data_IF_332291916567
#
_entry.id   IF_332291916567
#
_cell.length_a   1.000
_cell.length_b   1.000
_cell.length_c   1.000
_cell.angle_alpha   90.00
_cell.angle_beta   90.00
_cell.angle_gamma   90.00
#
_symmetry.space_group_name_H-M   'P 1'
#
loop_
_entity.id
_entity.type
_entity.pdbx_description
1 polymer ?
#
# COMPACT_ATOMS: atom_id res chain seq x y z
N UNK A 1 25.96 36.59 26.35
CA UNK A 1 25.55 35.53 26.73
C UNK A 1 24.58 34.60 26.34
N UNK A 2 25.21 33.43 25.92
CA UNK A 2 24.36 32.54 25.34
C UNK A 2 23.24 31.71 26.42
N UNK A 3 22.04 31.20 26.45
CA UNK A 3 22.17 30.07 27.62
C UNK A 3 21.43 29.15 26.82
N UNK A 4 21.45 27.79 27.15
CA UNK A 4 20.55 26.82 26.63
C UNK A 4 19.24 27.01 27.08
N UNK A 5 18.11 27.07 25.98
CA UNK A 5 17.20 26.52 26.25
C UNK A 5 16.41 25.60 25.67
N UNK A 6 15.10 25.37 26.13
CA UNK A 6 14.38 24.10 25.66
C UNK A 6 13.21 24.53 24.93
N UNK A 7 13.55 23.32 23.45
CA UNK A 7 12.51 23.86 22.19
C UNK A 7 12.07 22.76 21.63
N UNK A 8 12.63 21.67 21.72
CA UNK A 8 12.47 20.42 20.82
C UNK A 8 11.37 20.00 20.86
N UNK A 9 10.55 20.01 22.11
CA UNK A 9 8.92 19.06 21.76
C UNK A 9 8.12 20.20 20.89
N UNK A 10 8.57 21.84 21.26
CA UNK A 10 7.56 22.46 20.20
C UNK A 10 7.60 22.20 19.05
N UNK A 11 8.59 22.13 18.80
CA UNK A 11 9.39 22.37 17.46
C UNK A 11 8.97 20.91 17.03
N UNK A 12 8.80 20.02 17.24
CA UNK A 12 8.40 18.41 16.85
C UNK A 12 6.67 18.39 17.06
N UNK A 13 6.27 18.94 17.64
CA UNK A 13 4.85 19.02 17.49
C UNK A 13 4.42 19.95 16.27
N UNK A 14 5.26 21.33 15.80
CA UNK A 14 5.16 22.24 14.64
C UNK A 14 4.89 21.40 13.68
N UNK A 15 6.08 20.19 13.48
CA UNK A 15 6.25 19.39 12.72
C UNK A 15 5.31 18.65 12.21
N UNK A 16 4.71 18.15 13.35
CA UNK A 16 3.71 17.00 13.14
C UNK A 16 2.34 17.65 12.51
N UNK A 17 2.19 19.02 12.92
CA UNK A 17 0.73 19.38 12.42
C UNK A 17 1.08 20.44 11.23
N UNK A 18 2.44 20.83 10.72
CA UNK A 18 2.47 20.92 9.31
C UNK A 18 2.62 19.82 8.22
N UNK A 19 3.06 18.44 8.96
CA UNK A 19 2.94 17.13 7.59
C UNK A 19 1.50 17.26 7.89
N UNK A 20 0.73 17.00 9.00
CA UNK A 20 -0.62 16.91 8.93
C UNK A 20 -1.44 17.55 7.91
N UNK A 21 -1.29 19.06 8.13
CA UNK A 21 -2.04 19.61 7.04
C UNK A 21 -1.43 19.84 5.70
N UNK A 22 0.12 19.46 5.29
CA UNK A 22 0.43 19.34 3.85
C UNK A 22 -0.16 17.48 3.47
N UNK A 23 -0.33 16.74 4.05
CA UNK A 23 -1.36 15.32 4.37
C UNK A 23 -2.58 15.74 3.42
N UNK A 24 -3.32 16.40 3.99
CA UNK A 24 -4.46 16.66 3.78
C UNK A 24 -4.67 17.83 1.93
N UNK A 25 -3.93 19.03 2.27
CA UNK A 25 -4.05 18.93 0.64
C UNK A 25 -4.23 20.67 0.45
N UNK A 26 -5.24 20.60 -0.97
CA UNK A 26 -6.37 21.99 -1.02
C UNK A 26 -7.53 21.11 -0.30
N UNK A 27 -8.66 22.30 0.33
CA UNK A 27 -9.78 21.98 1.22
C UNK A 27 -10.62 21.85 0.04
N UNK A 28 -11.05 22.45 -0.67
CA UNK A 28 -11.82 22.17 -1.57
C UNK A 28 -11.43 20.97 -2.76
N UNK A 29 -10.58 20.17 -2.49
CA UNK A 29 -10.22 18.83 -3.15
C UNK A 29 -10.62 17.82 -1.83
N UNK A 30 -11.59 17.06 -2.64
CA UNK A 30 -12.13 15.79 -1.48
C UNK A 30 -10.93 14.84 -0.85
N UNK A 31 -11.38 14.47 0.38
CA UNK A 31 -10.55 14.03 1.25
C UNK A 31 -10.15 12.21 0.35
N UNK A 32 -9.07 11.64 0.43
CA UNK A 32 -8.86 10.69 -0.15
C UNK A 32 -9.65 9.03 0.16
N UNK A 33 -10.99 8.66 -0.34
CA UNK A 33 -11.50 7.64 0.08
C UNK A 33 -10.76 6.38 0.49
N UNK A 34 -10.49 5.24 1.53
CA UNK A 34 -9.88 4.30 1.52
C UNK A 34 -10.39 3.11 0.73
N UNK A 35 -11.53 3.50 0.06
CA UNK A 35 -11.93 2.60 -1.04
C UNK A 35 -11.65 2.87 -2.09
N UNK A 36 -11.47 4.01 -2.45
CA UNK A 36 -10.42 4.37 -3.76
C UNK A 36 -9.10 4.26 -3.23
N UNK A 37 -8.44 3.84 -2.13
CA UNK A 37 -6.77 3.40 -2.39
C UNK A 37 -7.02 1.99 -2.47
N UNK A 38 -8.02 1.26 -2.00
CA UNK A 38 -8.26 -0.14 -1.66
C UNK A 38 -8.80 -0.77 -3.10
N UNK A 39 -9.76 -0.18 -3.78
CA UNK A 39 -10.13 -0.46 -5.34
C UNK A 39 -9.00 0.08 -6.55
N UNK A 40 -8.69 1.16 -6.62
CA UNK A 40 -8.02 1.62 -7.46
C UNK A 40 -6.73 1.98 -7.58
N UNK A 41 -5.42 1.53 -6.30
CA UNK A 41 -4.58 1.47 -5.87
C UNK A 41 -4.14 0.65 -5.27
N UNK A 42 -4.66 -0.74 -5.82
CA UNK A 42 -4.65 -1.90 -5.13
C UNK A 42 -3.28 -2.62 -4.97
N UNK A 43 -2.11 -2.18 -5.88
CA UNK A 43 -0.58 -2.61 -6.16
C UNK A 43 -0.21 -2.49 -5.04
N UNK A 44 -0.32 -0.77 -4.85
CA UNK A 44 -0.11 -0.27 -3.48
C UNK A 44 -0.01 -0.69 -2.21
N UNK A 45 -1.17 -1.14 -2.26
CA UNK A 45 -2.04 -2.07 -0.62
C UNK A 45 -1.51 -3.17 -0.74
N UNK A 46 -1.27 -4.03 -1.83
CA UNK A 46 -0.58 -5.40 -2.00
C UNK A 46 0.46 -5.62 -1.88
N UNK A 47 1.76 -4.27 -1.96
CA UNK A 47 2.76 -4.13 -1.52
C UNK A 47 3.01 -4.09 -0.22
N UNK A 48 2.35 -2.89 0.50
CA UNK A 48 2.64 -2.62 2.16
C UNK A 48 1.90 -3.73 2.72
N UNK A 49 1.28 -4.49 2.01
CA UNK A 49 0.24 -6.14 2.81
C UNK A 49 1.75 -6.52 2.76
N UNK A 50 2.17 -7.11 1.81
CA UNK A 50 3.35 -7.89 1.74
C UNK A 50 4.76 -7.62 2.54
N UNK A 51 5.17 -6.65 2.27
CA UNK A 51 6.46 -6.00 2.80
C UNK A 51 5.88 -6.01 4.35
N UNK A 52 4.65 -5.21 4.75
CA UNK A 52 3.72 -5.09 6.19
C UNK A 52 4.13 -6.37 6.96
N UNK A 53 3.89 -7.63 6.45
CA UNK A 53 3.42 -8.89 6.91
C UNK A 53 2.00 -8.93 7.61
N UNK A 54 1.07 -8.16 7.31
CA UNK A 54 0.08 -8.36 7.65
C UNK A 54 -0.92 -8.11 6.35
N UNK A 55 -2.05 -9.05 6.58
CA UNK A 55 -3.22 -8.99 5.19
C UNK A 55 -4.30 -8.86 6.27
N UNK A 56 -4.34 -7.37 5.52
CA UNK A 56 -5.93 -6.39 5.88
C UNK A 56 -5.51 -5.23 4.95
N UNK A 57 -6.35 -5.15 3.90
CA UNK A 57 -6.61 -4.04 2.89
C UNK A 57 -6.88 -2.65 3.18
N UNK A 58 -7.53 -2.68 4.38
CA UNK A 58 -8.03 -1.28 5.19
C UNK A 58 -7.04 -0.64 5.65
N UNK A 59 -6.19 -1.39 6.66
CA UNK A 59 -5.16 -0.92 7.43
C UNK A 59 -4.08 -0.36 7.01
N UNK A 60 -4.15 -1.16 5.44
CA UNK A 60 -2.67 -1.00 4.58
C UNK A 60 -3.12 0.19 3.70
N UNK A 61 -4.69 0.68 3.49
CA UNK A 61 -4.61 1.91 3.01
C UNK A 61 -4.97 2.76 3.67
N UNK A 62 -5.31 2.58 5.17
CA UNK A 62 -5.01 3.77 6.22
C UNK A 62 -3.43 4.00 6.32
N UNK A 63 -2.43 3.17 6.04
CA UNK A 63 -1.22 3.16 6.18
C UNK A 63 -0.15 4.41 4.85
N UNK A 64 -0.93 3.79 4.19
CA UNK A 64 -0.75 4.70 3.18
C UNK A 64 -1.26 6.24 2.72
N UNK A 65 -2.47 6.43 2.91
CA UNK A 65 -3.03 7.34 3.54
C UNK A 65 -2.34 8.46 4.53
N UNK A 66 -1.81 7.98 5.85
CA UNK A 66 -1.23 8.61 6.49
C UNK A 66 0.47 8.79 6.39
N UNK A 67 0.98 8.04 5.64
CA UNK A 67 1.77 8.26 4.89
C UNK A 67 2.38 8.92 3.48
N UNK A 68 0.79 9.63 3.14
CA UNK A 68 1.35 10.32 2.34
C UNK A 68 1.18 10.23 0.48
N UNK A 69 1.12 8.66 0.39
CA UNK A 69 1.41 7.27 -0.63
C UNK A 69 3.29 7.39 -0.34
N UNK A 70 3.47 7.94 0.54
CA UNK A 70 5.19 7.10 0.36
C UNK A 70 5.18 5.39 1.35
N UNK A 71 5.41 4.55 -0.13
CA UNK A 71 5.07 3.37 0.41
C UNK A 71 6.23 2.95 1.52
N UNK A 72 7.40 3.63 1.94
CA UNK A 72 8.56 2.52 3.09
C UNK A 72 7.99 3.46 3.92
N UNK A 73 7.61 4.13 4.49
CA UNK A 73 6.86 4.63 5.70
C UNK A 73 5.38 4.25 6.02
N UNK A 74 4.94 3.72 4.85
CA UNK A 74 3.21 3.19 5.03
C UNK A 74 3.58 1.52 5.43
N UNK A 75 4.72 1.11 4.93
CA UNK A 75 5.19 -0.50 5.44
C UNK A 75 5.56 -0.67 6.74
N UNK A 76 6.45 0.71 7.10
CA UNK A 76 6.52 1.00 8.36
C UNK A 76 5.53 1.12 9.45
N UNK A 77 4.68 1.76 9.31
CA UNK A 77 3.63 1.98 9.97
C UNK A 77 2.78 0.13 10.14
N UNK A 78 2.50 -0.21 8.87
CA UNK A 78 1.51 -1.56 9.25
C UNK A 78 2.37 -2.53 9.84
N UNK A 79 3.85 -2.68 9.24
CA UNK A 79 4.71 -3.74 10.50
C UNK A 79 4.72 -3.01 11.84
N UNK A 80 4.72 -1.95 12.36
CA UNK A 80 4.85 -1.17 14.06
C UNK A 80 3.12 -1.70 14.00
N UNK A 81 2.09 -1.27 13.67
CA UNK A 81 0.95 -1.64 13.98
C UNK A 81 0.68 -3.32 14.81
N UNK A 82 1.14 -4.46 13.63
CA UNK A 82 1.63 -5.70 13.91
C UNK A 82 2.40 -5.93 15.02
N UNK A 83 2.78 -5.21 15.68
CA UNK A 83 3.53 -5.78 16.71
C UNK A 83 2.70 -5.27 17.85
N UNK A 84 1.59 -4.71 17.86
CA UNK A 84 0.88 -4.26 18.85
C UNK A 84 -0.12 -5.34 19.39
N UNK A 85 -0.43 -6.60 17.80
CA UNK A 85 -1.56 -6.98 17.60
C UNK A 85 -1.56 -8.65 18.58
N UNK A 86 -2.09 -8.87 19.87
CA UNK A 86 -1.75 -10.52 19.76
C UNK A 86 -2.06 -11.47 18.69
N UNK A 87 -1.08 -12.84 18.72
CA UNK A 87 -0.94 -13.66 18.30
C UNK A 87 -1.73 -14.62 18.46
N UNK A 88 -3.85 -14.92 17.76
CA UNK A 88 -4.35 -15.72 17.91
C UNK A 88 -4.01 -17.59 18.01
N UNK A 89 -3.66 -17.92 16.88
CA UNK A 89 -3.43 -18.76 16.35
C UNK A 89 -2.58 -18.90 14.98
N UNK A 90 -1.80 -20.26 14.72
CA UNK A 90 -1.25 -20.40 13.45
C UNK A 90 -2.46 -21.12 12.44
N UNK A 91 -2.30 -20.61 10.96
CA UNK A 91 -3.11 -21.07 9.94
C UNK A 91 -2.67 -22.30 8.99
N UNK A 92 -3.37 -23.15 9.23
CA UNK A 92 -2.60 -24.09 8.14
C UNK A 92 -2.07 -24.34 7.28
N UNK A 93 -1.43 -24.96 6.40
CA UNK A 93 -0.27 -24.89 5.02
C UNK A 93 -1.99 -24.53 4.12
N UNK A 94 -1.06 -23.66 3.58
CA UNK A 94 -2.43 -23.17 2.12
C UNK A 94 -2.42 -24.26 1.07
N UNK A 95 -2.99 -24.62 -0.20
CA UNK A 95 -2.95 -25.72 -1.06
C UNK A 95 -3.34 -24.90 -1.85
N UNK A 96 -2.09 -24.19 -2.61
CA UNK A 96 -2.24 -23.47 -4.21
C UNK A 96 -2.71 -24.32 -5.11
N UNK A 97 -2.65 -25.55 -5.13
CA UNK A 97 -3.11 -26.62 -6.37
C UNK A 97 -5.02 -26.31 -6.38
N UNK A 98 -5.53 -26.11 -5.24
CA UNK A 98 -6.66 -25.80 -5.52
C UNK A 98 -7.23 -24.19 -5.68
N UNK A 99 -6.19 -23.47 -6.09
CA UNK A 99 -5.89 -21.93 -6.29
C UNK A 99 -7.40 -21.49 -6.86
N UNK A 100 -8.21 -20.58 -6.84
CA UNK A 100 -9.19 -20.19 -8.09
C UNK A 100 -7.89 -19.20 -9.30
N UNK A 101 -7.88 -19.39 -10.00
CA UNK A 101 -6.94 -18.97 -11.02
C UNK A 101 -7.25 -17.59 -11.41
N UNK A 102 -6.30 -16.61 -10.86
CA UNK A 102 -6.75 -14.93 -11.59
C UNK A 102 -5.55 -15.30 -13.12
N UNK A 103 -4.30 -15.39 -12.62
CA UNK A 103 -3.53 -15.47 -13.81
C UNK A 103 -2.60 -17.11 -13.51
N UNK A 104 -2.37 -17.33 -14.99
CA UNK A 104 -1.31 -18.65 -14.71
C UNK A 104 -0.62 -18.46 -16.27
N UNK A 105 1.08 -18.61 -16.03
CA UNK A 105 1.76 -18.32 -17.16
C UNK A 105 3.05 -19.38 -16.90
N UNK A 106 3.46 -20.12 -18.30
CA UNK A 106 4.78 -20.84 -17.95
C UNK A 106 5.87 -20.09 -18.97
N UNK A 107 6.60 -20.16 -18.49
CA UNK A 107 7.81 -19.58 -19.50
C UNK A 107 8.08 -21.55 -20.20
N UNK A 108 8.19 -22.20 -19.92
CA UNK A 108 8.78 -23.29 -20.28
C UNK A 108 8.47 -24.15 -21.20
N UNK A 109 6.95 -24.12 -21.47
CA UNK A 109 6.31 -24.93 -22.49
C UNK A 109 5.55 -23.95 -22.81
N UNK A 110 5.56 -23.91 -24.33
CA UNK A 110 4.45 -22.71 -25.46
C UNK A 110 3.16 -22.99 -25.10
N UNK A 111 2.38 -24.45 -24.57
CA UNK A 111 1.43 -24.30 -24.06
C UNK A 111 1.36 -26.13 -22.76
N UNK A 112 0.29 -25.37 -22.46
CA UNK A 112 0.26 -26.17 -20.88
C UNK A 112 -0.95 -27.07 -20.58
N UNK A 113 -1.52 -27.79 -20.46
CA UNK A 113 -3.14 -28.13 -20.28
C UNK A 113 -3.52 -27.17 -19.01
N UNK A 114 -5.03 -26.16 -19.51
CA UNK A 114 -5.19 -25.22 -18.62
C UNK A 114 -4.87 -24.26 -19.74
N UNK A 115 -4.40 -24.06 -20.80
CA UNK A 115 -3.96 -23.10 -21.19
C UNK A 115 -3.15 -21.99 -20.52
N UNK A 116 -2.38 -21.19 -21.36
CA UNK A 116 -1.65 -20.04 -20.55
C UNK A 116 -2.75 -18.80 -20.71
N UNK A 117 -2.94 -18.22 -18.82
CA UNK A 117 -3.58 -17.21 -18.76
C UNK A 117 -2.97 -16.40 -18.41
N UNK A 118 -2.80 -15.39 -19.13
CA UNK A 118 -2.18 -14.04 -18.95
C UNK A 118 -2.87 -13.10 -17.76
N UNK A 119 -4.43 -13.07 -17.36
CA UNK A 119 -5.00 -12.35 -16.62
C UNK A 119 -4.62 -10.65 -16.40
N UNK A 120 -5.54 -10.33 -15.63
CA UNK A 120 -4.64 -8.87 -15.80
C UNK A 120 -3.63 -8.52 -15.28
N UNK A 121 -2.52 -7.96 -16.48
CA UNK A 121 -1.20 -7.84 -16.50
C UNK A 121 -0.98 -6.42 -16.79
N UNK A 122 0.31 -6.05 -16.63
CA UNK A 122 0.77 -4.60 -17.23
C UNK A 122 1.45 -5.42 -18.92
N UNK A 123 2.24 -6.36 -18.46
CA UNK A 123 2.84 -7.23 -19.71
C UNK A 123 2.39 -6.68 -20.92
N UNK A 124 3.43 -6.94 -21.79
CA UNK A 124 2.83 -6.12 -23.23
C UNK A 124 2.15 -4.93 -23.64
N UNK A 125 2.08 -4.04 -22.63
CA UNK A 125 1.50 -2.61 -22.62
C UNK A 125 3.32 -1.59 -22.99
N UNK A 126 2.25 -0.83 -23.53
CA UNK A 126 3.27 0.40 -24.13
C UNK A 126 3.59 1.65 -23.26
N UNK A 127 4.74 1.55 -23.04
CA UNK A 127 4.75 2.18 -22.04
C UNK A 127 4.91 3.67 -21.62
N UNK A 128 3.88 4.64 -22.45
CA UNK A 128 3.12 5.99 -22.84
C UNK A 128 2.68 6.32 -21.90
N UNK A 129 2.55 7.34 -21.47
CA UNK A 129 1.21 7.91 -20.77
C UNK A 129 0.52 8.51 -21.78
N UNK A 130 -1.13 8.11 -20.60
CA UNK A 130 -2.51 7.93 -21.57
C UNK A 130 -3.02 9.16 -20.92
N UNK A 131 -2.94 10.17 -22.03
CA UNK A 131 -3.48 11.40 -21.49
C UNK A 131 -5.01 11.06 -21.38
N UNK A 132 -5.58 10.34 -21.71
CA UNK A 132 -7.24 9.95 -20.71
C UNK A 132 -7.53 10.31 -19.63
N UNK A 133 -6.06 9.72 -18.88
CA UNK A 133 -6.39 9.68 -17.22
C UNK A 133 -6.59 11.16 -16.84
N UNK A 134 -6.40 11.62 -17.57
CA UNK A 134 -6.28 13.27 -16.96
C UNK A 134 -7.68 14.07 -16.13
N UNK A 135 -8.79 13.14 -16.47
CA UNK A 135 -10.04 13.75 -16.60
C UNK A 135 -10.69 14.54 -17.57
#
# INVERSE_FOLDING_TARGET
MYVAVKGGEAAIRNAHRLLADRRRGARDVPVLGLDQITGQLSLAVDRVMAEGSLYDPELAAIAIRQARGDMIEAIFLLRAYRTTLPRFRAAEPIDTGRMRLERRVSATYKDLPGGQLLGPTFDYTHRLLDPAMAG
#
